data_IF_876038536424
#
_entry.id   IF_876038536424
#
_cell.length_a   1.000
_cell.length_b   1.000
_cell.length_c   1.000
_cell.angle_alpha   90.00
_cell.angle_beta   90.00
_cell.angle_gamma   90.00
#
_symmetry.space_group_name_H-M   'P 1'
#
loop_
_entity.id
_entity.type
_entity.pdbx_description
1 polymer ?
#
# COMPACT_ATOMS: atom_id res chain seq x y z
N UNK A 1 6.68 6.62 4.25
CA UNK A 1 5.94 5.72 5.36
C UNK A 1 6.01 6.31 6.84
N UNK A 2 5.03 5.48 7.68
CA UNK A 2 5.34 5.90 9.05
C UNK A 2 6.68 5.47 9.48
N UNK A 3 6.90 6.50 10.54
CA UNK A 3 8.10 5.84 11.68
C UNK A 3 7.67 4.48 12.42
N UNK A 4 6.29 4.28 12.75
CA UNK A 4 5.86 3.71 14.00
C UNK A 4 6.10 2.10 13.60
N UNK A 5 6.39 2.44 11.82
CA UNK A 5 6.60 1.02 11.57
C UNK A 5 5.30 0.51 9.96
N UNK A 6 5.63 -0.63 9.17
CA UNK A 6 5.15 -0.50 8.11
C UNK A 6 3.25 -0.46 8.53
N UNK A 7 2.54 -0.25 8.93
CA UNK A 7 1.49 -0.57 9.74
C UNK A 7 0.68 0.76 9.89
N UNK A 8 -0.22 1.02 9.74
CA UNK A 8 -0.97 2.64 10.19
C UNK A 8 -2.23 2.60 10.16
N UNK A 9 -3.10 3.34 11.00
CA UNK A 9 -4.10 3.64 10.74
C UNK A 9 -4.98 4.68 10.46
N UNK A 10 -5.81 5.21 9.80
CA UNK A 10 -6.12 6.17 8.97
C UNK A 10 -7.47 6.71 8.55
N UNK A 11 -7.89 7.98 8.91
CA UNK A 11 -9.29 8.64 8.51
C UNK A 11 -9.69 9.37 7.21
N UNK A 12 -10.04 9.03 6.46
CA UNK A 12 -10.29 9.61 5.29
C UNK A 12 -11.46 10.97 5.68
N UNK A 13 -12.15 11.71 4.59
CA UNK A 13 -12.62 12.83 5.07
C UNK A 13 -14.11 12.65 5.47
N UNK A 14 -14.54 11.22 5.03
CA UNK A 14 -15.55 10.97 5.30
C UNK A 14 -15.93 10.32 6.70
N UNK A 15 -14.87 10.05 7.72
CA UNK A 15 -14.92 9.64 8.62
C UNK A 15 -14.67 8.41 8.76
N UNK A 16 -14.23 7.72 7.24
CA UNK A 16 -14.13 6.06 7.52
C UNK A 16 -12.49 5.62 8.52
N UNK A 17 -12.35 4.53 8.58
CA UNK A 17 -10.77 4.27 9.30
C UNK A 17 -10.27 3.42 8.58
N UNK A 18 -9.14 3.38 8.29
CA UNK A 18 -8.17 2.80 7.14
C UNK A 18 -7.11 1.89 7.83
N UNK A 19 -6.88 0.92 7.87
CA UNK A 19 -5.79 0.41 8.73
C UNK A 19 -4.94 -0.20 7.27
N UNK A 20 -4.34 0.53 6.52
CA UNK A 20 -2.87 0.62 5.99
C UNK A 20 -1.70 -0.43 6.19
N UNK A 21 -1.01 -1.15 5.33
CA UNK A 21 0.09 -1.81 5.06
C UNK A 21 0.86 -1.04 4.10
N UNK A 22 1.80 -0.70 4.39
CA UNK A 22 2.82 0.16 3.18
C UNK A 22 4.16 -0.59 2.74
N UNK A 23 3.65 -1.00 1.02
CA UNK A 23 4.80 -1.64 0.39
C UNK A 23 5.51 -1.20 -0.52
N UNK A 24 6.44 -1.75 -0.86
CA UNK A 24 7.45 -1.29 -2.15
C UNK A 24 6.82 -1.85 -3.06
N UNK A 25 6.13 -2.63 -3.45
CA UNK A 25 6.00 -3.55 -4.80
C UNK A 25 4.55 -3.98 -4.66
N UNK A 26 3.50 -4.09 -5.13
CA UNK A 26 2.70 -4.91 -5.83
C UNK A 26 2.41 -5.62 -7.42
N UNK A 27 1.21 -6.83 -7.06
CA UNK A 27 1.40 -7.29 -8.56
C UNK A 27 -0.42 -7.17 -8.72
N UNK A 28 -0.73 -7.55 -9.57
CA UNK A 28 -2.08 -7.30 -10.07
C UNK A 28 -3.15 -6.46 -9.23
N UNK A 29 -2.81 -5.54 -9.28
CA UNK A 29 -3.29 -4.18 -9.13
C UNK A 29 -3.14 -3.59 -10.12
N UNK A 30 -4.71 -2.73 -10.48
CA UNK A 30 -5.10 -1.38 -11.54
C UNK A 30 -5.22 -0.26 -10.69
N UNK A 31 -4.99 0.95 -11.01
CA UNK A 31 -4.95 1.81 -10.68
C UNK A 31 -6.23 3.30 -11.75
N UNK A 32 -7.25 3.60 -10.44
CA UNK A 32 -8.01 4.10 -10.98
C UNK A 32 -8.00 5.64 -10.87
N UNK A 33 -8.60 6.40 -11.93
CA UNK A 33 -8.94 8.28 -11.71
C UNK A 33 -7.80 8.86 -12.12
N UNK A 34 -7.47 9.99 -11.51
CA UNK A 34 -6.21 10.87 -11.30
C UNK A 34 -5.34 10.93 -10.05
N UNK A 35 -4.39 11.23 -9.96
CA UNK A 35 -3.52 10.99 -8.53
C UNK A 35 -4.58 12.39 -7.69
N UNK A 36 -4.28 12.46 -6.83
CA UNK A 36 -5.33 13.66 -6.01
C UNK A 36 -4.03 14.16 -4.93
N UNK A 37 -3.47 14.92 -4.10
CA UNK A 37 -3.07 15.25 -3.02
C UNK A 37 -3.69 15.81 -2.01
N UNK A 38 -4.99 15.71 -2.37
CA UNK A 38 -6.42 16.00 -1.86
C UNK A 38 -5.88 15.33 -0.12
N UNK A 39 -6.11 15.58 1.02
CA UNK A 39 -5.93 15.06 2.28
C UNK A 39 -5.47 13.55 2.42
N UNK A 40 -3.84 13.84 1.85
CA UNK A 40 -2.98 12.55 1.58
C UNK A 40 -2.96 12.52 3.06
N UNK A 41 -2.78 11.26 3.48
CA UNK A 41 -1.77 11.02 4.89
C UNK A 41 -0.31 10.80 4.91
N UNK A 42 0.36 11.04 4.03
CA UNK A 42 1.52 11.12 3.94
C UNK A 42 1.94 12.28 2.66
N UNK A 43 2.54 13.42 3.96
CA UNK A 43 2.86 14.62 3.83
C UNK A 43 3.58 14.29 2.39
N UNK A 44 3.90 15.36 1.02
CA UNK A 44 4.56 15.10 -0.21
C UNK A 44 4.28 14.41 -1.13
N UNK A 45 3.10 13.09 -0.58
CA UNK A 45 2.78 12.03 -1.56
C UNK A 45 1.56 12.63 -2.43
N UNK A 46 0.96 12.45 -3.38
CA UNK A 46 -0.20 12.13 -3.95
C UNK A 46 -0.91 10.93 -3.98
N UNK A 47 -2.46 10.47 -3.73
CA UNK A 47 -2.68 9.07 -3.41
C UNK A 47 -3.28 8.73 -4.81
N UNK A 48 -3.64 7.82 -5.31
CA UNK A 48 -4.47 6.92 -6.54
C UNK A 48 -5.25 5.43 -6.09
N UNK A 49 -6.27 5.56 -6.51
CA UNK A 49 -7.06 4.43 -5.89
C UNK A 49 -6.19 3.17 -6.43
N UNK A 50 -6.46 1.64 -6.25
CA UNK A 50 -5.77 0.96 -6.37
C UNK A 50 -6.89 -0.20 -6.03
N UNK A 51 -7.24 -1.20 -7.54
CA UNK A 51 -7.93 -2.12 -7.28
C UNK A 51 -7.35 -3.34 -7.63
N UNK A 52 -7.93 -4.17 -6.89
CA UNK A 52 -7.67 -5.88 -7.91
C UNK A 52 -8.09 -5.73 -9.41
N UNK A 53 -6.74 -6.44 -9.63
CA UNK A 53 -7.26 -6.74 -11.50
C UNK A 53 -8.24 -8.10 -11.97
N UNK A 54 -8.21 -8.51 -10.74
CA UNK A 54 -9.34 -9.87 -10.52
C UNK A 54 -10.95 -9.68 -10.66
N UNK A 55 -10.95 -9.27 -9.17
CA UNK A 55 -12.36 -8.94 -8.85
C UNK A 55 -12.67 -7.44 -8.84
N UNK A 56 -11.89 -6.68 -9.10
CA UNK A 56 -12.25 -5.21 -8.95
C UNK A 56 -12.27 -4.77 -7.59
N UNK A 57 -12.05 -5.37 -6.39
CA UNK A 57 -12.12 -4.91 -4.93
C UNK A 57 -11.04 -4.05 -5.02
N UNK A 58 -11.33 -2.95 -3.91
CA UNK A 58 -10.92 -2.03 -3.10
C UNK A 58 -9.60 -2.58 -2.88
N UNK A 59 -8.27 -2.09 -2.83
CA UNK A 59 -6.97 -2.80 -2.05
C UNK A 59 -6.31 -1.40 -1.49
N UNK A 60 -6.60 -0.20 -1.85
CA UNK A 60 -5.95 0.88 -0.92
C UNK A 60 -5.61 1.82 -2.36
N UNK A 61 -4.50 2.12 -2.19
CA UNK A 61 -3.31 3.27 -2.52
C UNK A 61 -2.27 3.32 -3.15
N UNK A 62 -1.97 4.08 -3.88
CA UNK A 62 -0.49 4.27 -5.01
C UNK A 62 -0.12 5.44 -4.77
N UNK A 63 0.85 5.71 -3.36
CA UNK A 63 1.40 7.04 -2.78
C UNK A 63 2.41 7.44 -4.28
N UNK A 64 1.96 8.54 -4.78
CA UNK A 64 3.55 8.85 -5.56
C UNK A 64 3.93 9.94 -5.15
N UNK A 65 5.24 10.87 -5.11
CA UNK A 65 5.62 11.90 -4.62
C UNK A 65 5.18 13.02 -5.61
N UNK A 66 5.05 14.07 -4.86
CA UNK A 66 4.45 15.61 -5.45
C UNK A 66 6.11 16.05 -5.78
N UNK A 67 6.99 16.08 -4.86
CA UNK A 67 8.42 16.45 -5.60
C UNK A 67 9.57 15.44 -5.34
N UNK A 68 9.91 15.53 -6.46
CA UNK A 68 11.15 14.59 -7.04
C UNK A 68 12.63 14.42 -6.01
N UNK A 69 12.87 14.85 -5.02
CA UNK A 69 13.71 15.18 -3.95
C UNK A 69 13.01 13.85 -2.93
N UNK A 70 11.67 13.89 -3.15
CA UNK A 70 11.70 12.82 -1.81
C UNK A 70 11.82 11.15 -2.20
N UNK A 71 11.99 10.58 -1.21
CA UNK A 71 12.55 9.08 -1.39
C UNK A 71 10.77 8.33 -0.51
N UNK A 72 10.60 7.39 -0.82
CA UNK A 72 10.78 6.28 -2.13
C UNK A 72 10.02 7.47 -3.29
N UNK A 73 10.24 7.45 -4.33
CA UNK A 73 9.43 8.34 -5.32
C UNK A 73 7.83 7.71 -5.04
N UNK A 74 7.69 6.40 -5.07
CA UNK A 74 6.39 6.02 -4.94
C UNK A 74 6.43 4.84 -4.02
N UNK A 75 4.96 4.20 -3.17
CA UNK A 75 4.85 3.17 -2.37
C UNK A 75 3.30 3.02 -2.28
N UNK A 76 3.33 1.77 -2.02
CA UNK A 76 1.71 1.34 -1.68
C UNK A 76 1.05 1.41 -0.57
N UNK A 77 -0.09 2.23 -0.12
CA UNK A 77 -0.75 1.53 1.50
C UNK A 77 -2.03 0.76 0.87
N UNK A 78 -1.90 -0.86 1.34
CA UNK A 78 -3.22 -1.72 0.82
C UNK A 78 -3.85 -1.72 2.74
N UNK A 79 -5.16 -1.50 2.15
CA UNK A 79 -6.10 -1.94 3.20
C UNK A 79 -5.96 -3.26 3.72
N UNK A 80 -5.76 -3.53 5.34
CA UNK A 80 -5.59 -4.81 5.92
C UNK A 80 -6.87 -5.52 5.42
N UNK A 81 -7.97 -4.89 5.97
CA UNK A 81 -9.28 -5.60 5.34
C UNK A 81 -9.30 -6.66 4.06
N UNK A 82 -8.77 -6.07 3.07
CA UNK A 82 -8.37 -6.12 1.51
C UNK A 82 -7.28 -7.49 1.22
N UNK A 83 -6.80 -7.89 2.80
CA UNK A 83 -5.54 -8.68 2.68
C UNK A 83 -6.12 -9.94 2.93
N UNK A 84 -5.50 -11.28 2.79
CA UNK A 84 -5.58 -12.20 3.46
C UNK A 84 -4.09 -12.83 3.22
N UNK A 85 -3.35 -12.96 4.24
CA UNK A 85 -2.27 -13.83 4.77
C UNK A 85 -1.75 -15.11 3.95
N UNK A 86 -1.21 -14.72 3.05
CA UNK A 86 -1.21 -16.78 2.23
C UNK A 86 0.81 -17.12 2.92
N UNK A 87 0.11 -18.40 2.98
CA UNK A 87 1.28 -18.91 3.09
C UNK A 87 1.97 -19.46 1.56
N UNK A 88 3.09 -19.32 1.73
CA UNK A 88 3.69 -20.54 0.24
C UNK A 88 4.62 -21.49 1.19
N UNK A 89 4.28 -22.60 0.92
CA UNK A 89 5.03 -23.53 1.56
C UNK A 89 5.41 -24.17 -0.17
N UNK A 90 7.16 -23.56 -0.35
CA UNK A 90 7.38 -23.78 -1.25
C UNK A 90 8.17 -25.21 -0.66
N UNK A 91 7.51 -26.30 -1.33
CA UNK A 91 8.63 -27.72 -0.80
C UNK A 91 9.48 -28.15 -1.38
N UNK A 92 10.30 -26.87 -1.62
CA UNK A 92 11.60 -27.07 -1.83
C UNK A 92 12.80 -25.95 -0.65
N UNK A 93 12.35 -25.51 0.05
CA UNK A 93 13.60 -25.25 0.78
C UNK A 93 13.59 -25.59 1.68
N UNK A 94 14.75 -26.91 1.95
CA UNK A 94 15.61 -27.24 3.38
C UNK A 94 15.59 -26.05 4.07
N UNK A 95 14.99 -25.10 5.03
CA UNK A 95 15.94 -24.40 5.92
C UNK A 95 17.04 -24.47 6.28
N UNK A 96 18.23 -23.19 6.06
CA UNK A 96 19.49 -23.77 6.71
C UNK A 96 19.70 -22.00 7.21
N UNK A 97 20.22 -22.39 8.95
CA UNK A 97 20.25 -20.92 9.47
C UNK A 97 21.46 -20.46 9.00
N UNK A 98 21.49 -19.27 8.56
CA UNK A 98 22.31 -17.99 8.58
C UNK A 98 23.34 -18.09 9.58
N UNK A 99 24.47 -18.17 9.92
CA UNK A 99 25.66 -17.78 10.58
C UNK A 99 25.53 -16.24 10.69
#
# INVERSE_FOLDING_TARGET
MSVNGPQGTYVNPSGCVHELMTVSKTMNIVLIGRSSAEFSWFPGYAWTICRCARCNGHMGWKFSCVDKKLRPEWFWGLCRSSLEPGLKIDDEISWKPVL
#
